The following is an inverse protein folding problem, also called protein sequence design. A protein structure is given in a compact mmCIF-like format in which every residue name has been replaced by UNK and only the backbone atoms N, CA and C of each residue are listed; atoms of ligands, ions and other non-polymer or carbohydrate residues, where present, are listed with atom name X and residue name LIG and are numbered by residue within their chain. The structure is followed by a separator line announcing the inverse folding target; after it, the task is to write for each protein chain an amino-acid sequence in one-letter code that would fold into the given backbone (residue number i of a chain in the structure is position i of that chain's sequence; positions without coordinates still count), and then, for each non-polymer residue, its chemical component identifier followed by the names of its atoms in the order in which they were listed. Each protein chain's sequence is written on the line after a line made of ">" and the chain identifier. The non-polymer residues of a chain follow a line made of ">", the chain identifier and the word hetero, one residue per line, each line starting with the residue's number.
data_IF_471281819076
#
_entry.id   IF_471281819076
#
_cell.length_a   1.000
_cell.length_b   1.000
_cell.length_c   1.000
_cell.angle_alpha   90.00
_cell.angle_beta   90.00
_cell.angle_gamma   90.00
#
_symmetry.space_group_name_H-M   'P 1'
#
loop_
_entity.id
_entity.type
_entity.pdbx_description
1 polymer ?
#
# COMPACT_ATOMS: atom_id res chain seq x y z
N UNK A 1 26.61 29.51 11.03
CA UNK A 1 25.19 29.12 10.29
C UNK A 1 24.87 27.78 11.21
N UNK A 2 24.49 27.90 12.56
CA UNK A 2 23.83 26.82 13.32
C UNK A 2 22.55 25.85 11.89
N UNK A 3 22.69 25.10 11.56
CA UNK A 3 21.52 24.25 10.98
C UNK A 3 20.61 23.73 12.02
N UNK A 4 19.70 23.93 12.83
CA UNK A 4 19.13 23.31 13.49
C UNK A 4 17.84 22.86 12.87
N UNK A 5 18.15 21.42 12.38
CA UNK A 5 17.44 20.52 12.19
C UNK A 5 16.94 19.80 13.49
N UNK A 6 16.63 20.27 13.92
CA UNK A 6 15.86 19.32 15.55
C UNK A 6 14.49 18.87 14.53
N UNK A 7 14.69 17.29 14.69
CA UNK A 7 13.40 16.52 14.07
C UNK A 7 12.78 17.06 15.13
N UNK A 8 11.51 17.15 14.70
CA UNK A 8 9.97 17.65 15.83
C UNK A 8 9.70 15.74 16.28
N UNK A 9 9.92 15.04 15.52
CA UNK A 9 9.36 13.42 16.34
C UNK A 9 10.84 13.55 17.39
N UNK A 10 10.01 13.00 18.70
CA UNK A 10 11.23 12.83 19.42
C UNK A 10 11.41 11.36 19.85
N UNK A 11 10.94 10.74 19.30
CA UNK A 11 11.35 9.13 18.86
C UNK A 11 12.58 8.84 17.91
N UNK A 12 13.16 9.81 17.48
CA UNK A 12 14.36 9.53 16.81
C UNK A 12 15.34 10.24 17.21
N UNK A 13 16.77 10.29 16.98
CA UNK A 13 18.10 10.80 16.95
C UNK A 13 17.82 12.16 15.64
N UNK A 14 17.61 13.19 16.13
CA UNK A 14 18.19 14.44 15.03
C UNK A 14 19.32 14.29 14.53
N UNK A 15 20.44 13.43 14.78
CA UNK A 15 21.41 13.49 14.25
C UNK A 15 21.49 12.36 13.23
N UNK A 16 21.48 11.49 13.43
CA UNK A 16 21.12 9.98 12.37
C UNK A 16 20.24 9.44 11.90
N UNK A 17 19.02 9.71 12.33
CA UNK A 17 17.65 9.49 12.14
C UNK A 17 17.63 8.06 12.84
N UNK A 18 18.43 7.73 14.04
CA UNK A 18 18.40 6.20 14.22
C UNK A 18 17.07 6.12 15.49
N UNK A 19 16.04 5.56 16.08
CA UNK A 19 15.47 5.30 16.96
C UNK A 19 16.20 5.36 18.22
N UNK A 20 15.75 6.81 18.68
CA UNK A 20 15.92 6.42 20.37
C UNK A 20 15.18 5.82 21.32
N UNK A 21 15.66 4.72 22.32
CA UNK A 21 15.09 4.03 23.08
C UNK A 21 14.50 5.25 24.08
N UNK A 22 13.07 5.27 24.07
CA UNK A 22 12.77 6.62 25.06
C UNK A 22 12.47 5.84 26.24
N UNK A 23 12.92 6.59 27.56
CA UNK A 23 12.78 6.10 29.08
C UNK A 23 11.61 6.11 29.35
N UNK A 24 11.06 5.30 29.85
CA UNK A 24 9.53 5.17 30.39
C UNK A 24 9.20 6.48 31.61
N UNK A 25 10.37 7.56 31.91
CA UNK A 25 9.58 8.49 32.82
C UNK A 25 11.10 9.99 32.10
N UNK A 26 10.37 10.70 32.00
CA UNK A 26 11.11 12.09 31.68
C UNK A 26 10.71 12.99 33.19
N UNK A 27 11.60 13.69 33.47
CA UNK A 27 12.56 13.98 32.80
C UNK A 27 13.90 13.29 32.98
N UNK A 28 14.52 12.87 31.51
CA UNK A 28 15.73 11.33 31.56
C UNK A 28 16.67 12.30 30.08
N UNK A 29 18.07 11.12 30.22
CA UNK A 29 18.69 11.33 29.43
C UNK A 29 18.88 10.01 28.51
N UNK A 30 18.52 10.23 27.18
CA UNK A 30 18.94 9.24 26.43
C UNK A 30 20.16 9.35 25.50
N UNK A 31 21.15 7.46 25.37
CA UNK A 31 22.01 8.10 24.27
C UNK A 31 21.57 6.90 22.92
N UNK A 32 21.99 7.99 22.06
CA UNK A 32 21.75 7.19 21.06
C UNK A 32 22.56 5.74 20.61
N UNK A 33 22.18 4.63 20.28
CA UNK A 33 23.05 3.64 20.14
C UNK A 33 24.01 2.88 19.16
N UNK A 34 23.26 4.34 17.96
CA UNK A 34 24.15 4.43 16.58
C UNK A 34 25.17 5.05 16.76
N UNK A 35 25.25 6.71 16.91
CA UNK A 35 26.02 7.51 16.81
C UNK A 35 26.46 8.25 18.16
N UNK A 36 25.79 7.11 18.96
CA UNK A 36 26.30 8.15 20.75
C UNK A 36 26.13 9.72 21.21
N UNK A 37 25.07 10.27 20.50
CA UNK A 37 24.99 11.71 20.69
C UNK A 37 23.44 11.01 21.85
N UNK A 38 24.24 12.03 22.22
CA UNK A 38 22.73 12.63 24.13
C UNK A 38 21.94 13.10 23.62
N UNK A 39 21.01 12.63 24.40
CA UNK A 39 19.46 13.80 23.99
C UNK A 39 19.06 13.71 25.54
N UNK A 40 18.94 15.19 25.68
CA UNK A 40 17.79 15.12 26.72
C UNK A 40 16.33 15.35 26.75
N UNK A 41 15.64 13.99 27.07
CA UNK A 41 14.34 14.41 27.08
C UNK A 41 13.82 14.90 28.50
N UNK A 42 13.12 16.29 28.15
CA UNK A 42 12.40 16.94 29.18
C UNK A 42 10.89 16.27 29.25
N UNK A 43 10.48 16.85 30.64
CA UNK A 43 9.22 16.69 31.04
C UNK A 43 8.07 17.63 30.17
N UNK A 44 7.32 16.86 29.63
CA UNK A 44 5.45 17.51 29.16
C UNK A 44 4.86 18.35 30.22
N UNK A 45 5.12 19.56 30.71
CA UNK A 45 4.26 19.97 31.69
C UNK A 45 2.98 20.69 30.60
N UNK A 46 1.72 20.39 31.14
CA UNK A 46 1.07 21.24 30.63
C UNK A 46 0.47 20.64 28.85
N UNK A 47 -0.08 19.89 28.64
CA UNK A 47 -0.56 19.38 27.62
C UNK A 47 -2.29 19.55 27.91
N UNK A 48 -2.67 20.91 27.52
CA UNK A 48 -3.85 20.76 27.36
C UNK A 48 -4.44 20.23 26.06
N UNK A 49 -5.37 19.09 26.13
CA UNK A 49 -6.02 18.50 24.77
C UNK A 49 -6.50 20.06 24.59
N UNK A 50 -6.57 20.95 23.65
CA UNK A 50 -7.68 22.09 22.97
C UNK A 50 -8.35 20.64 21.88
N UNK A 51 -9.68 20.53 22.37
CA UNK A 51 -10.31 20.18 21.00
C UNK A 51 -11.23 21.31 20.79
N UNK A 52 -11.13 21.52 19.38
CA UNK A 52 -11.71 22.33 18.70
C UNK A 52 -12.84 21.69 18.21
N UNK A 53 -14.27 22.54 19.05
CA UNK A 53 -15.74 21.65 18.66
C UNK A 53 -16.12 23.34 17.46
N UNK A 54 -16.11 22.68 16.02
CA UNK A 54 -16.49 23.80 14.78
C UNK A 54 -18.19 23.59 14.66
N UNK A 55 -18.54 24.86 15.90
CA UNK A 55 -20.32 24.91 15.76
C UNK A 55 -20.28 25.48 14.67
N UNK A 56 -21.27 25.23 13.59
CA UNK A 56 -21.39 25.32 12.41
C UNK A 56 -23.00 26.71 12.65
N UNK A 57 -22.98 27.92 12.79
CA UNK A 57 -24.07 28.68 13.19
C UNK A 57 -25.11 28.61 11.96
N UNK A 58 -24.83 28.22 10.90
CA UNK A 58 -25.41 28.09 9.88
C UNK A 58 -26.13 26.32 9.37
N UNK A 59 -27.31 25.71 9.60
CA UNK A 59 -27.52 24.65 8.69
C UNK A 59 -27.87 24.98 7.34
N UNK A 60 -27.94 23.36 6.75
CA UNK A 60 -28.41 23.09 5.20
C UNK A 60 -29.58 23.92 5.08
N UNK A 61 -30.55 23.69 5.93
CA UNK A 61 -32.05 24.49 5.75
C UNK A 61 -32.21 26.44 5.66
N UNK A 62 -30.96 26.70 5.66
CA UNK A 62 -30.72 28.26 5.58
C UNK A 62 -30.82 28.69 3.77
N UNK A 63 -31.15 28.04 3.46
CA UNK A 63 -30.54 28.10 1.96
C UNK A 63 -31.83 27.65 0.97
N UNK A 64 -32.79 27.86 1.50
CA UNK A 64 -34.29 28.19 0.50
C UNK A 64 -34.33 30.04 -0.04
N UNK A 65 -33.92 30.16 -0.89
CA UNK A 65 -33.50 31.14 -2.03
C UNK A 65 -33.42 31.51 -3.08
N UNK A 66 -32.14 30.92 -3.46
CA UNK A 66 -31.68 31.31 -4.70
C UNK A 66 -31.87 29.82 -5.81
N UNK A 67 -33.03 30.20 -6.05
CA UNK A 67 -33.26 29.87 -7.93
C UNK A 67 -32.31 29.57 -8.82
N UNK A 68 -31.78 28.41 -9.30
CA UNK A 68 -31.43 27.95 -11.03
C UNK A 68 -30.61 29.25 -11.38
N UNK A 69 -29.36 28.61 -11.57
CA UNK A 69 -28.17 28.94 -12.11
C UNK A 69 -27.31 27.30 -12.36
N UNK A 70 -27.50 26.77 -13.88
CA UNK A 70 -26.70 25.45 -14.00
C UNK A 70 -25.57 25.37 -13.77
N UNK A 71 -25.13 24.04 -13.28
CA UNK A 71 -24.11 22.99 -12.95
C UNK A 71 -22.73 23.58 -13.32
N UNK A 72 -22.52 23.41 -12.01
CA UNK A 72 -21.11 23.83 -11.27
C UNK A 72 -20.69 23.32 -9.99
N UNK A 73 -19.51 22.21 -10.41
CA UNK A 73 -18.36 21.56 -9.62
C UNK A 73 -18.17 22.66 -8.74
N UNK A 74 -18.39 22.43 -7.15
CA UNK A 74 -17.16 22.90 -6.20
C UNK A 74 -15.99 23.29 -6.38
N UNK A 75 -15.52 24.26 -7.38
CA UNK A 75 -14.30 24.66 -7.37
C UNK A 75 -13.60 25.49 -6.16
N UNK A 76 -13.00 24.34 -5.65
CA UNK A 76 -12.22 25.05 -4.32
C UNK A 76 -10.61 26.41 -4.94
N UNK A 77 -11.16 27.28 -5.28
CA UNK A 77 -10.43 28.43 -5.52
C UNK A 77 -9.15 28.49 -4.48
N UNK A 78 -8.33 28.05 -4.45
CA UNK A 78 -7.11 28.48 -3.44
C UNK A 78 -6.76 29.88 -4.38
N UNK A 79 -7.25 30.89 -3.51
CA UNK A 79 -6.45 32.47 -4.02
C UNK A 79 -5.40 32.19 -2.90
N UNK A 80 -4.14 32.16 -3.96
CA UNK A 80 -2.88 32.28 -3.68
C UNK A 80 -3.02 33.92 -4.00
N UNK A 81 -2.13 34.97 -2.85
CA UNK A 81 -2.28 36.44 -2.73
C UNK A 81 -0.95 36.87 -3.95
N UNK A 82 -0.46 36.22 -4.68
CA UNK A 82 0.43 36.47 -5.45
C UNK A 82 0.15 37.16 -6.58
N UNK A 83 0.47 38.24 -6.46
CA UNK A 83 -0.12 39.81 -7.58
C UNK A 83 0.73 39.68 -9.03
N UNK A 84 1.07 38.30 -9.32
CA UNK A 84 1.41 37.83 -10.40
C UNK A 84 0.86 37.07 -11.31
N UNK A 85 -0.70 36.29 -10.74
CA UNK A 85 -1.27 34.74 -11.06
C UNK A 85 -2.42 35.58 -12.34
N UNK A 86 -1.66 35.27 -13.39
CA UNK A 86 -2.41 35.45 -14.44
C UNK A 86 -3.22 33.79 -15.04
N UNK A 87 -4.07 33.88 -15.03
CA UNK A 87 -5.14 32.72 -15.25
C UNK A 87 -5.31 31.84 -16.76
N UNK A 88 -4.53 33.22 -17.64
CA UNK A 88 -4.22 32.26 -18.95
C UNK A 88 -3.25 30.99 -19.13
N UNK A 89 -1.87 31.23 -18.46
CA UNK A 89 -0.73 30.37 -18.55
C UNK A 89 -1.39 29.37 -18.31
N UNK A 90 -1.50 28.31 -18.51
CA UNK A 90 -1.59 26.52 -17.92
C UNK A 90 -0.12 25.95 -18.48
N UNK A 91 0.88 25.64 -17.35
CA UNK A 91 2.21 25.93 -16.72
C UNK A 91 2.18 24.23 -17.36
N UNK A 92 2.56 23.69 -18.41
CA UNK A 92 3.24 22.25 -18.37
C UNK A 92 4.38 22.79 -18.73
N UNK A 93 4.65 21.81 -17.48
CA UNK A 93 6.02 21.23 -17.55
C UNK A 93 6.83 22.18 -16.30
N UNK A 94 6.66 23.82 -16.35
CA UNK A 94 7.25 24.61 -15.82
C UNK A 94 7.51 24.14 -14.07
N UNK A 95 8.83 23.97 -13.84
CA UNK A 95 9.77 23.46 -12.77
C UNK A 95 9.56 24.78 -12.55
N UNK A 96 9.07 25.22 -10.87
CA UNK A 96 8.85 26.20 -9.98
C UNK A 96 10.11 25.92 -8.61
N UNK A 97 11.39 26.31 -9.01
CA UNK A 97 12.64 26.33 -7.53
C UNK A 97 12.10 24.68 -7.13
N UNK A 98 12.11 24.36 -5.84
CA UNK A 98 11.89 22.90 -5.42
C UNK A 98 11.39 21.80 -5.56
N UNK A 99 10.69 22.26 -6.18
CA UNK A 99 8.94 21.34 -6.36
C UNK A 99 9.17 19.80 -7.35
N UNK A 100 10.76 19.35 -7.90
CA UNK A 100 11.39 18.52 -8.49
C UNK A 100 12.36 17.67 -7.07
N UNK A 101 12.55 18.45 -5.97
CA UNK A 101 13.50 17.82 -4.57
C UNK A 101 12.76 17.41 -3.15
N UNK A 102 11.71 18.22 -3.22
CA UNK A 102 11.03 17.76 -1.57
C UNK A 102 9.30 17.71 -2.46
N UNK A 103 8.64 16.94 -1.31
CA UNK A 103 7.10 17.33 -1.39
C UNK A 103 6.07 18.20 -0.86
N UNK A 104 6.52 19.27 -2.14
CA UNK A 104 5.94 20.38 -2.25
C UNK A 104 5.25 20.61 -3.36
N UNK A 105 3.90 21.22 -3.80
CA UNK A 105 3.00 21.53 -4.93
C UNK A 105 3.83 21.86 -5.78
N UNK A 106 3.84 21.54 -7.10
CA UNK A 106 3.93 22.40 -8.47
C UNK A 106 3.08 23.52 -8.72
N UNK A 107 3.44 24.14 -9.91
CA UNK A 107 2.38 24.85 -10.17
C UNK A 107 1.27 24.43 -10.67
N UNK A 108 1.15 23.51 -10.98
CA UNK A 108 0.03 22.07 -11.69
C UNK A 108 -0.66 21.56 -10.56
N UNK A 109 -0.32 21.71 -9.17
CA UNK A 109 -1.05 20.96 -8.03
C UNK A 109 -0.50 19.82 -7.97
N UNK A 110 0.74 18.92 -8.61
CA UNK A 110 1.61 17.90 -8.53
C UNK A 110 2.44 17.79 -7.29
N UNK A 111 2.49 16.58 -7.11
CA UNK A 111 3.75 16.29 -6.29
C UNK A 111 4.96 14.98 -6.75
N UNK A 112 5.97 15.92 -7.57
CA UNK A 112 6.77 15.02 -8.17
C UNK A 112 7.09 14.09 -7.91
N UNK A 113 7.83 14.33 -6.38
CA UNK A 113 8.65 13.27 -5.86
C UNK A 113 7.56 11.75 -5.37
N UNK A 114 6.45 12.14 -5.02
CA UNK A 114 5.37 10.91 -5.31
C UNK A 114 5.25 10.37 -6.48
N UNK A 115 5.51 11.06 -7.73
CA UNK A 115 4.99 10.16 -8.84
C UNK A 115 6.86 9.65 -9.29
N UNK A 116 7.64 10.04 -9.04
CA UNK A 116 9.11 9.27 -9.11
C UNK A 116 8.94 8.24 -8.06
N UNK A 117 8.61 7.89 -6.95
CA UNK A 117 8.59 6.48 -6.17
C UNK A 117 7.18 6.15 -6.97
N UNK A 118 6.36 6.35 -8.01
CA UNK A 118 5.56 5.02 -8.38
C UNK A 118 6.72 4.98 -9.46
N UNK A 119 7.44 5.43 -10.17
CA UNK A 119 8.16 5.21 -11.03
C UNK A 119 9.49 3.96 -10.41
N UNK A 120 10.03 4.63 -9.33
CA UNK A 120 10.86 3.88 -8.40
C UNK A 120 10.41 2.51 -8.17
N UNK A 121 8.63 1.85 -7.53
CA UNK A 121 8.29 0.23 -8.07
C UNK A 121 8.91 0.24 -9.50
N UNK A 122 9.12 0.16 -10.38
CA UNK A 122 9.03 -0.57 -11.86
C UNK A 122 10.71 -0.81 -11.98
N UNK A 123 11.97 -0.55 -10.40
CA UNK A 123 13.05 -0.41 -10.90
C UNK A 123 13.46 -1.90 -10.65
N UNK A 124 12.82 -2.66 -10.28
CA UNK A 124 13.37 -4.01 -10.05
C UNK A 124 12.69 -5.01 -10.95
N UNK A 125 12.08 -4.89 -12.45
CA UNK A 125 11.54 -5.06 -13.04
C UNK A 125 10.44 -6.68 -12.93
N UNK A 126 10.36 -6.30 -11.74
CA UNK A 126 9.30 -7.88 -11.46
C UNK A 126 7.94 -7.11 -11.76
N UNK A 127 7.01 -8.00 -11.55
CA UNK A 127 5.80 -7.72 -11.67
C UNK A 127 4.80 -9.26 -10.83
N UNK A 128 3.82 -7.93 -9.73
CA UNK A 128 3.09 -9.18 -8.89
C UNK A 128 1.37 -9.08 -9.39
N UNK A 129 0.83 -10.07 -9.33
CA UNK A 129 -0.86 -10.06 -9.84
C UNK A 129 -1.39 -10.44 -8.78
N UNK A 130 -2.75 -10.05 -7.85
CA UNK A 130 -3.30 -10.79 -7.21
C UNK A 130 -5.12 -10.60 -7.57
N UNK A 131 -5.54 -11.77 -7.23
CA UNK A 131 -6.65 -12.27 -7.59
C UNK A 131 -8.13 -12.08 -6.46
N UNK A 132 -8.85 -12.04 -6.48
CA UNK A 132 -9.82 -12.66 -5.29
C UNK A 132 -10.77 -13.37 -6.08
N UNK A 133 -11.74 -14.46 -5.69
CA UNK A 133 -12.72 -14.87 -5.92
C UNK A 133 -13.83 -14.61 -4.82
N UNK A 134 -14.92 -14.28 -4.57
CA UNK A 134 -15.96 -14.35 -3.60
C UNK A 134 -17.22 -14.55 -4.52
N UNK A 135 -17.97 -15.93 -3.99
CA UNK A 135 -19.45 -15.84 -4.70
C UNK A 135 -20.03 -15.17 -3.61
N UNK A 136 -20.66 -13.89 -4.24
CA UNK A 136 -21.37 -13.29 -3.17
C UNK A 136 -22.84 -13.70 -4.50
N UNK A 137 -23.48 -14.21 -3.79
CA UNK A 137 -24.99 -14.48 -4.36
C UNK A 137 -25.98 -13.55 -2.86
N UNK A 138 -25.71 -12.54 -3.33
CA UNK A 138 -26.85 -11.52 -2.85
C UNK A 138 -28.06 -11.84 -3.27
N UNK A 139 -28.47 -12.75 -2.88
CA UNK A 139 -30.07 -13.54 -2.55
C UNK A 139 -30.59 -13.71 -1.44
N UNK A 140 -31.23 -12.85 -0.69
CA UNK A 140 -31.06 -13.12 0.81
C UNK A 140 -31.35 -15.61 0.94
N UNK A 141 -31.32 -15.59 2.57
CA UNK A 141 -31.37 -16.84 3.03
C UNK A 141 -30.60 -18.14 2.52
N UNK A 142 -29.66 -17.78 1.77
CA UNK A 142 -28.85 -19.45 1.85
C UNK A 142 -27.35 -18.83 1.97
N UNK A 143 -26.29 -17.76 2.17
CA UNK A 143 -25.41 -17.46 1.55
C UNK A 143 -23.99 -18.44 2.28
N UNK A 144 -23.87 -19.55 2.02
CA UNK A 144 -23.03 -20.19 2.35
C UNK A 144 -22.55 -21.54 1.38
N UNK A 145 -22.53 -21.77 0.25
CA UNK A 145 -22.00 -22.41 -0.49
C UNK A 145 -21.03 -21.69 -1.82
N UNK A 146 -20.21 -19.91 -1.15
CA UNK A 146 -19.31 -19.51 -2.00
C UNK A 146 -17.70 -20.09 -1.77
N UNK A 147 -17.04 -20.66 -3.09
CA UNK A 147 -15.50 -20.96 -2.28
C UNK A 147 -15.07 -19.35 -2.41
N UNK A 148 -14.46 -19.33 -1.68
CA UNK A 148 -13.95 -17.82 -1.34
C UNK A 148 -11.97 -18.23 -0.80
N UNK A 149 -11.47 -17.20 -2.19
CA UNK A 149 -9.81 -17.56 -2.00
C UNK A 149 -9.21 -16.05 -2.61
N UNK A 150 -8.19 -15.85 -2.34
CA UNK A 150 -7.53 -14.73 -2.53
C UNK A 150 -6.31 -15.49 -3.01
N UNK A 151 -5.39 -14.90 -4.11
CA UNK A 151 -3.94 -15.37 -4.71
C UNK A 151 -3.05 -13.85 -4.65
N UNK A 152 -1.87 -14.10 -4.45
CA UNK A 152 -1.07 -13.54 -5.47
C UNK A 152 -0.29 -14.52 -5.97
N UNK A 153 0.15 -13.89 -6.81
CA UNK A 153 1.25 -14.60 -8.05
C UNK A 153 2.49 -13.41 -8.48
N UNK A 154 4.14 -13.56 -7.99
CA UNK A 154 4.74 -12.84 -8.23
C UNK A 154 5.94 -13.40 -9.25
N UNK A 155 6.59 -12.84 -9.96
CA UNK A 155 7.90 -13.47 -10.58
C UNK A 155 8.43 -13.25 -9.34
N UNK A 156 9.62 -14.22 -9.53
CA UNK A 156 10.98 -14.78 -8.76
C UNK A 156 11.94 -14.89 -9.80
N UNK A 157 13.06 -14.08 -9.75
CA UNK A 157 13.80 -13.78 -10.46
C UNK A 157 15.13 -13.70 -9.54
N UNK A 158 16.63 -14.92 -9.83
CA UNK A 158 17.45 -15.07 -9.11
C UNK A 158 18.50 -14.98 -10.28
N UNK A 159 19.05 -14.00 -9.71
CA UNK A 159 20.32 -13.21 -10.85
C UNK A 159 21.31 -13.96 -11.20
N UNK A 160 21.80 -14.63 -10.07
CA UNK A 160 22.93 -15.50 -9.89
C UNK A 160 22.40 -16.67 -9.29
N UNK A 161 23.50 -17.86 -10.18
CA UNK A 161 23.05 -19.67 -9.20
C UNK A 161 23.84 -19.28 -8.24
N UNK A 162 24.88 -18.69 -7.98
CA UNK A 162 25.09 -18.72 -6.25
C UNK A 162 24.87 -17.97 -5.28
N UNK A 163 23.51 -17.51 -5.67
CA UNK A 163 22.50 -17.79 -4.71
C UNK A 163 21.45 -18.56 -4.39
N UNK A 164 21.79 -18.53 -2.89
CA UNK A 164 20.22 -19.18 -1.86
C UNK A 164 18.74 -19.26 -2.80
N UNK A 165 18.39 -19.77 -3.32
CA UNK A 165 16.63 -19.08 -4.46
C UNK A 165 15.90 -18.80 -3.09
N UNK A 166 15.83 -19.33 -2.05
CA UNK A 166 14.53 -19.71 -1.30
C UNK A 166 14.84 -18.45 -0.16
N UNK A 167 16.38 -17.36 0.22
CA UNK A 167 16.63 -16.10 0.77
C UNK A 167 15.68 -14.91 -0.43
N UNK A 168 15.68 -15.34 -1.69
CA UNK A 168 14.82 -14.30 -2.89
C UNK A 168 13.53 -14.54 -2.39
N UNK A 169 12.78 -13.96 -2.11
CA UNK A 169 10.81 -13.67 -2.20
C UNK A 169 10.57 -12.01 -2.23
N UNK A 170 9.22 -11.67 -2.54
CA UNK A 170 8.51 -10.62 -2.30
C UNK A 170 7.66 -11.33 -1.50
N UNK A 171 7.34 -11.90 -0.86
CA UNK A 171 6.50 -12.78 -0.25
C UNK A 171 6.37 -12.26 1.30
N UNK A 172 5.55 -11.96 1.94
CA UNK A 172 5.76 -11.69 3.40
C UNK A 172 4.43 -11.85 4.69
N UNK A 173 4.88 -12.74 5.44
CA UNK A 173 3.68 -13.03 6.38
C UNK A 173 4.03 -11.47 7.24
N UNK A 174 2.62 -11.29 7.43
CA UNK A 174 2.56 -9.48 8.24
C UNK A 174 2.01 -10.12 9.60
N UNK A 175 0.99 -10.84 10.00
CA UNK A 175 0.20 -11.65 10.74
C UNK A 175 -0.03 -13.10 10.91
N UNK A 176 -0.68 -13.91 11.97
CA UNK A 176 -1.33 -15.30 11.30
C UNK A 176 -2.29 -14.95 9.92
N UNK A 177 -3.02 -14.18 10.05
CA UNK A 177 -4.16 -14.09 9.16
C UNK A 177 -3.79 -13.53 7.96
N UNK A 178 -2.55 -12.18 7.73
CA UNK A 178 -2.84 -11.30 6.58
C UNK A 178 -1.22 -11.91 5.96
N UNK A 179 -1.18 -11.77 5.01
CA UNK A 179 -0.45 -11.79 4.32
C UNK A 179 -0.01 -10.85 3.02
N UNK A 180 1.08 -10.60 2.82
CA UNK A 180 1.44 -9.47 1.40
C UNK A 180 2.69 -9.98 0.79
N UNK A 181 2.05 -9.17 -0.55
CA UNK A 181 3.63 -9.17 -1.27
C UNK A 181 4.16 -7.85 -1.73
N UNK A 182 5.13 -7.24 -1.45
CA UNK A 182 5.94 -5.83 -1.85
C UNK A 182 6.68 -5.63 -2.78
N UNK A 183 6.09 -4.60 -3.51
CA UNK A 183 7.07 -4.70 -5.23
C UNK A 183 7.30 -3.23 -4.92
N UNK A 184 9.01 -3.18 -5.94
CA UNK A 184 9.46 -1.66 -5.68
C UNK A 184 10.91 -1.95 -5.11
N UNK A 185 11.54 -1.23 -4.52
CA UNK A 185 13.06 -0.86 -4.26
C UNK A 185 12.59 -2.28 -3.04
N UNK A 186 14.23 -3.12 -2.87
CA UNK A 186 13.85 -4.31 -2.06
C UNK A 186 13.66 -3.36 -0.75
N UNK A 187 14.98 -2.72 -0.32
CA UNK A 187 15.29 -1.81 1.04
C UNK A 187 14.15 -1.30 1.48
N UNK A 188 13.00 -0.42 0.67
CA UNK A 188 11.96 -0.20 0.89
C UNK A 188 11.06 -0.92 1.15
N UNK A 189 10.51 -2.34 0.57
CA UNK A 189 9.86 -3.50 0.53
C UNK A 189 9.96 -3.23 2.46
N UNK A 190 11.10 -4.02 2.24
CA UNK A 190 11.55 -4.60 3.75
C UNK A 190 11.01 -3.81 4.98
N UNK A 191 11.32 -2.79 4.86
CA UNK A 191 11.14 -1.78 5.84
C UNK A 191 9.16 -1.39 5.88
N UNK A 192 8.59 -1.23 4.97
CA UNK A 192 7.35 -1.05 4.82
C UNK A 192 6.76 -2.55 5.66
N UNK A 193 7.60 -3.57 5.17
CA UNK A 193 6.99 -5.30 5.75
C UNK A 193 6.84 -4.76 7.28
N UNK A 194 7.94 -4.81 7.31
CA UNK A 194 8.72 -4.43 9.50
C UNK A 194 7.65 -3.72 10.22
N UNK A 195 7.21 -2.50 9.53
CA UNK A 195 6.70 -1.75 9.60
C UNK A 195 4.90 -1.90 9.69
N UNK A 196 5.06 -2.83 8.78
CA UNK A 196 3.18 -3.17 8.92
C UNK A 196 2.98 -4.00 10.43
N UNK A 197 4.40 -5.27 10.25
CA UNK A 197 4.15 -6.55 11.08
C UNK A 197 4.29 -6.02 12.53
N UNK A 198 4.46 -4.98 12.81
CA UNK A 198 4.76 -3.69 13.97
C UNK A 198 3.04 -3.69 14.24
N UNK A 199 2.44 -3.10 13.35
CA UNK A 199 1.52 -2.75 13.48
C UNK A 199 0.28 -3.31 14.12
N UNK A 200 0.61 -4.65 12.71
CA UNK A 200 -0.11 -5.78 13.24
C UNK A 200 -0.30 -6.36 14.67
N UNK A 201 0.82 -6.40 15.40
CA UNK A 201 1.60 -6.87 16.24
C UNK A 201 0.57 -5.82 17.42
N UNK A 202 1.14 -5.12 17.68
CA UNK A 202 0.56 -3.54 18.33
C UNK A 202 -0.78 -4.06 18.52
N UNK A 203 -1.63 -3.51 17.21
CA UNK A 203 -3.23 -3.80 17.40
C UNK A 203 -3.33 -5.41 18.49
N UNK A 204 -3.09 -6.30 17.93
CA UNK A 204 -3.42 -7.47 18.69
C UNK A 204 -3.30 -8.09 19.95
N UNK A 205 -1.85 -6.86 20.79
CA UNK A 205 -1.38 -6.81 22.09
C UNK A 205 -2.63 -5.97 22.22
N UNK A 206 -3.28 -5.07 21.93
CA UNK A 206 -4.12 -3.83 22.06
C UNK A 206 -5.50 -4.08 22.35
N UNK A 207 -5.96 -4.98 21.23
CA UNK A 207 -7.22 -5.41 21.02
C UNK A 207 -7.28 -6.97 21.34
N UNK A 208 -6.60 -7.55 21.76
CA UNK A 208 -6.68 -9.11 21.93
C UNK A 208 -7.09 -10.12 20.93
N UNK A 209 -8.06 -9.29 19.40
CA UNK A 209 -7.35 -10.37 18.05
C UNK A 209 -6.95 -9.97 16.79
N UNK A 210 -6.41 -11.06 15.95
CA UNK A 210 -5.81 -10.11 15.38
C UNK A 210 -6.17 -9.10 13.89
N UNK A 211 -5.47 -8.03 13.69
CA UNK A 211 -5.76 -6.98 12.58
C UNK A 211 -6.45 -7.37 11.51
N UNK A 212 -7.79 -6.78 11.42
CA UNK A 212 -8.38 -6.63 10.19
C UNK A 212 -7.53 -6.30 8.74
N UNK A 213 -7.82 -6.93 7.89
CA UNK A 213 -6.51 -6.72 6.23
C UNK A 213 -7.05 -5.36 5.87
N UNK A 214 -8.14 -4.63 6.35
CA UNK A 214 -8.48 -3.24 5.60
C UNK A 214 -7.98 -2.61 6.56
N UNK A 215 -7.90 -2.91 7.65
CA UNK A 215 -7.36 -1.23 9.33
C UNK A 215 -6.06 -1.52 9.14
N UNK A 216 -5.12 -2.34 8.39
CA UNK A 216 -3.83 -2.58 8.85
C UNK A 216 -3.02 -1.66 7.07
N UNK A 217 -4.40 -2.25 6.06
CA UNK A 217 -3.64 -1.64 4.95
C UNK A 217 -4.39 0.24 5.05
N UNK A 218 -5.30 0.86 5.64
CA UNK A 218 -5.35 1.81 6.00
C UNK A 218 -4.23 2.20 7.03
N UNK A 219 -4.01 2.02 8.07
CA UNK A 219 -2.76 2.17 8.66
C UNK A 219 -1.43 2.20 8.08
N UNK A 220 -1.01 1.50 7.53
CA UNK A 220 0.01 1.20 6.18
C UNK A 220 -0.04 2.58 5.00
N UNK A 221 -0.84 2.96 4.38
CA UNK A 221 -1.96 4.05 3.88
C UNK A 221 -1.34 5.53 4.71
N UNK A 222 -1.91 5.84 5.46
CA UNK A 222 -1.77 6.82 6.66
C UNK A 222 0.15 6.84 6.83
N UNK A 223 0.40 5.89 7.45
CA UNK A 223 2.12 5.76 7.42
C UNK A 223 2.67 6.63 6.30
N UNK A 224 2.68 6.49 4.80
CA UNK A 224 2.74 6.37 3.46
C UNK A 224 2.56 7.66 3.38
N UNK A 225 1.38 8.43 3.77
CA UNK A 225 1.12 9.71 3.44
C UNK A 225 1.79 10.98 4.40
N UNK A 226 2.33 10.36 5.43
CA UNK A 226 3.31 10.85 6.26
C UNK A 226 4.61 11.11 5.24
N UNK A 227 4.94 10.58 4.26
CA UNK A 227 5.95 10.90 4.00
C UNK A 227 5.98 11.65 2.55
N UNK A 228 4.59 11.84 2.01
CA UNK A 228 4.07 12.54 0.79
C UNK A 228 3.48 14.08 1.44
N UNK A 229 3.89 14.61 2.37
CA UNK A 229 3.62 15.98 3.50
C UNK A 229 4.69 16.54 4.08
N UNK A 230 5.64 15.59 4.76
CA UNK A 230 6.68 15.79 5.34
C UNK A 230 7.94 16.02 4.25
N UNK A 231 8.77 16.97 4.31
CA UNK A 231 10.18 17.18 3.26
C UNK A 231 10.84 17.04 3.62
N UNK A 232 11.27 16.46 4.72
CA UNK A 232 12.75 15.81 5.02
C UNK A 232 13.01 14.07 4.59
N UNK A 233 11.66 13.49 4.07
CA UNK A 233 11.72 12.40 4.17
C UNK A 233 11.38 12.18 2.50
N UNK A 234 12.04 11.08 1.38
CA UNK A 234 11.14 11.10 0.81
C UNK A 234 10.39 9.52 0.72
N UNK A 235 9.50 10.03 -0.27
CA UNK A 235 8.33 8.70 -0.08
C UNK A 235 8.79 7.23 -0.65
N UNK A 236 8.29 5.96 -0.03
CA UNK A 236 8.97 5.06 -0.12
C UNK A 236 8.86 4.26 -1.88
N UNK A 237 9.62 3.95 -2.40
CA UNK A 237 9.45 3.26 -3.83
C UNK A 237 9.28 2.10 -3.96
N UNK A 238 7.89 1.86 -2.79
CA UNK A 238 7.24 0.49 -2.62
C UNK A 238 5.67 0.14 -3.19
N UNK A 239 5.22 -0.85 -3.65
CA UNK A 239 3.67 -0.57 -3.06
C UNK A 239 3.48 -2.23 -2.68
N UNK A 240 2.73 -2.45 -1.72
CA UNK A 240 1.96 -3.65 -1.57
C UNK A 240 1.11 -3.88 -1.55
N UNK A 241 0.88 -5.67 -1.89
CA UNK A 241 -0.61 -6.23 -2.20
C UNK A 241 -0.57 -6.91 -0.45
N UNK A 242 -1.70 -7.08 -0.36
CA UNK A 242 -2.54 -7.61 1.03
C UNK A 242 -3.61 -8.69 0.36
N UNK A 243 -3.07 -9.81 1.12
CA UNK A 243 -4.61 -10.46 1.15
C UNK A 243 -4.50 -11.04 2.72
N UNK A 244 -6.04 -11.46 2.70
CA UNK A 244 -6.62 -12.09 3.69
C UNK A 244 -7.66 -12.81 3.81
N UNK A 245 -7.88 -13.87 4.65
CA UNK A 245 -9.31 -14.39 4.74
C UNK A 245 -10.33 -13.67 6.25
N UNK A 246 -11.13 -12.80 5.60
CA UNK A 246 -12.18 -12.35 6.40
C UNK A 246 -13.05 -13.07 7.25
N UNK A 247 -13.43 -12.90 8.47
CA UNK A 247 -14.66 -14.40 8.61
C UNK A 247 -16.25 -13.06 8.09
N UNK A 248 -16.33 -12.15 8.37
CA UNK A 248 -17.18 -11.55 7.52
C UNK A 248 -17.36 -11.40 5.88
N UNK A 249 -16.22 -10.52 5.16
CA UNK A 249 -16.57 -10.33 4.34
C UNK A 249 -15.54 -11.28 3.48
N UNK A 250 -15.00 -12.49 3.87
CA UNK A 250 -14.56 -13.47 3.13
C UNK A 250 -13.21 -13.23 2.78
N UNK A 251 -12.80 -13.75 1.32
CA UNK A 251 -10.89 -13.39 0.76
C UNK A 251 -11.33 -11.83 0.19
N UNK A 252 -10.33 -11.25 0.81
CA UNK A 252 -10.19 -9.64 0.12
C UNK A 252 -8.75 -9.79 -0.12
N UNK A 253 -8.71 -8.51 -0.89
CA UNK A 253 -7.16 -8.08 -1.68
C UNK A 253 -7.43 -7.05 -1.75
N UNK A 254 -5.96 -5.99 -0.64
CA UNK A 254 -5.93 -4.94 -0.81
C UNK A 254 -4.86 -4.13 -1.14
N UNK A 255 -4.67 -2.95 -2.44
CA UNK A 255 -3.31 -2.32 -2.44
C UNK A 255 -2.64 -1.38 -1.79
N UNK A 256 -1.82 -1.04 -1.63
CA UNK A 256 -1.34 0.62 -0.72
C UNK A 256 0.01 0.69 -1.39
N UNK A 257 -0.24 2.04 -1.58
CA UNK A 257 0.77 2.34 -2.73
C UNK A 257 1.33 3.79 -1.83
N UNK A 258 2.38 4.16 -2.69
CA UNK A 258 3.45 5.21 -1.79
C UNK A 258 2.72 6.42 -1.95
N UNK A 259 1.80 6.93 -2.06
CA UNK A 259 0.66 8.45 -2.11
C UNK A 259 0.14 8.52 -0.78
N UNK A 260 0.09 7.12 -0.09
CA UNK A 260 -0.86 6.95 0.82
C UNK A 260 -2.43 6.12 0.56
N UNK A 261 -2.49 6.11 -0.67
CA UNK A 261 -3.77 5.37 -1.32
C UNK A 261 -4.19 4.40 -1.02
N UNK A 262 -4.87 3.85 -0.46
CA UNK A 262 -5.53 2.36 -0.34
C UNK A 262 -6.54 1.87 -0.82
N UNK A 263 -6.90 0.72 -1.69
CA UNK A 263 -8.24 0.05 -1.64
C UNK A 263 -8.21 -1.59 -1.64
N UNK A 264 -9.57 -1.76 -1.39
CA UNK A 264 -9.83 -3.22 -1.78
C UNK A 264 -10.08 -3.58 -3.17
N UNK A 265 -9.78 -4.58 -3.80
CA UNK A 265 -9.72 -4.82 -5.05
C UNK A 265 -10.11 -6.31 -5.62
N UNK A 266 -10.85 -6.48 -6.44
CA UNK A 266 -11.22 -8.07 -7.18
C UNK A 266 -10.38 -8.51 -7.76
N UNK A 267 -9.59 -7.75 -8.33
CA UNK A 267 -7.85 -8.22 -8.84
C UNK A 267 -7.09 -6.54 -8.88
N UNK A 268 -5.72 -6.69 -8.48
CA UNK A 268 -4.55 -5.94 -8.72
C UNK A 268 -3.38 -6.02 -9.30
N UNK A 269 -2.68 -5.72 -9.71
CA UNK A 269 -1.44 -6.02 -10.50
C UNK A 269 -0.42 -4.67 -9.87
N UNK A 270 0.87 -5.08 -9.68
CA UNK A 270 1.94 -3.99 -8.87
C UNK A 270 2.96 -4.10 -10.33
N UNK A 271 3.59 -3.44 -10.32
CA UNK A 271 4.92 -3.44 -11.02
C UNK A 271 4.91 -3.17 -12.83
N UNK A 272 6.30 -3.60 -13.59
CA UNK A 272 6.58 -3.47 -15.06
C UNK A 272 5.26 -3.41 -15.53
N UNK A 273 4.42 -4.45 -15.46
CA UNK A 273 3.59 -4.94 -16.38
C UNK A 273 2.35 -4.72 -16.10
N UNK A 274 2.12 -4.24 -14.76
CA UNK A 274 0.71 -3.44 -14.62
C UNK A 274 -0.37 -3.22 -15.63
N UNK A 275 -0.05 -2.35 -16.35
CA UNK A 275 -1.16 -2.09 -17.30
C UNK A 275 -1.62 -3.40 -18.04
N UNK A 276 -0.79 -4.11 -18.95
CA UNK A 276 -1.08 -5.22 -19.37
C UNK A 276 -1.84 -6.47 -18.77
N UNK A 277 -1.06 -6.50 -17.03
CA UNK A 277 -2.10 -7.31 -16.39
C UNK A 277 -3.51 -7.05 -16.02
N UNK A 278 -3.51 -5.53 -15.61
CA UNK A 278 -5.07 -5.19 -15.22
C UNK A 278 -5.81 -5.44 -16.23
N UNK A 279 -5.64 -5.21 -17.19
CA UNK A 279 -6.50 -4.73 -18.93
C UNK A 279 -6.97 -6.35 -19.44
N UNK A 280 -5.55 -7.31 -19.17
CA UNK A 280 -6.11 -9.26 -19.03
C UNK A 280 -7.14 -9.05 -18.13
N UNK A 281 -6.71 -8.99 -17.08
CA UNK A 281 -7.93 -9.37 -15.85
C UNK A 281 -9.44 -8.85 -15.90
N UNK A 282 -9.27 -7.66 -16.31
CA UNK A 282 -10.89 -7.04 -16.79
C UNK A 282 -11.68 -7.47 -17.70
N UNK A 283 -10.61 -7.89 -18.65
CA UNK A 283 -11.36 -9.10 -20.05
C UNK A 283 -11.69 -10.87 -19.13
N UNK A 284 -10.89 -11.33 -18.11
CA UNK A 284 -10.89 -12.47 -18.12
C UNK A 284 -12.90 -12.32 -16.93
N UNK A 285 -12.49 -11.61 -16.12
CA UNK A 285 -13.38 -11.56 -14.70
C UNK A 285 -14.87 -10.61 -15.60
N UNK A 286 -14.90 -10.02 -16.69
CA UNK A 286 -15.76 -9.93 -17.28
C UNK A 286 -16.91 -10.93 -17.84
N UNK A 287 -15.79 -11.71 -18.50
CA UNK A 287 -16.27 -12.80 -19.17
C UNK A 287 -16.81 -14.28 -18.13
N UNK A 288 -16.04 -14.48 -17.04
CA UNK A 288 -16.77 -15.13 -16.08
C UNK A 288 -16.59 -14.55 -14.56
N UNK A 289 -17.73 -14.65 -13.63
CA UNK A 289 -17.69 -13.90 -12.49
C UNK A 289 -17.50 -14.99 -11.37
N UNK A 290 -17.67 -16.43 -11.93
CA UNK A 290 -17.55 -17.48 -10.76
C UNK A 290 -16.27 -18.51 -10.95
N UNK A 291 -15.71 -17.77 -10.61
CA UNK A 291 -13.65 -18.95 -10.54
C UNK A 291 -14.14 -20.06 -9.12
N UNK A 292 -13.74 -20.98 -9.64
CA UNK A 292 -13.60 -22.16 -8.51
C UNK A 292 -12.05 -21.66 -7.55
N UNK A 293 -11.52 -22.61 -6.89
CA UNK A 293 -10.47 -22.01 -6.34
C UNK A 293 -9.22 -22.66 -6.97
N UNK A 294 -9.13 -23.71 -8.23
CA UNK A 294 -8.08 -24.07 -8.97
C UNK A 294 -8.20 -22.88 -9.96
N UNK A 295 -9.01 -22.32 -10.00
CA UNK A 295 -9.75 -21.39 -11.86
C UNK A 295 -9.13 -19.83 -10.94
N UNK A 296 -9.03 -19.54 -9.65
CA UNK A 296 -8.59 -18.60 -9.59
C UNK A 296 -7.13 -18.20 -9.02
N UNK A 297 -6.66 -19.54 -8.99
CA UNK A 297 -4.94 -19.53 -9.11
C UNK A 297 -4.76 -19.16 -10.61
N UNK A 298 -4.84 -20.55 -11.44
CA UNK A 298 -5.24 -20.31 -12.79
C UNK A 298 -4.98 -18.77 -13.36
N UNK A 299 -5.84 -18.22 -12.78
CA UNK A 299 -6.18 -16.84 -13.73
C UNK A 299 -4.92 -16.17 -13.35
N UNK A 300 -4.72 -15.93 -12.12
CA UNK A 300 -3.60 -15.04 -11.14
C UNK A 300 -1.99 -15.15 -11.99
N UNK A 301 -2.06 -16.58 -12.26
CA UNK A 301 -0.46 -17.04 -12.86
C UNK A 301 -0.86 -17.07 -14.55
N UNK A 302 -1.91 -17.27 -14.89
CA UNK A 302 -2.44 -16.78 -16.73
C UNK A 302 -1.90 -15.36 -17.04
N UNK A 303 -2.49 -14.33 -16.02
CA UNK A 303 -2.28 -13.10 -16.42
C UNK A 303 -1.35 -12.50 -16.33
N UNK A 304 -0.36 -13.26 -15.28
CA UNK A 304 0.90 -13.09 -15.65
C UNK A 304 1.77 -13.54 -16.08
N UNK A 305 1.56 -14.79 -16.86
CA UNK A 305 1.90 -15.19 -18.14
C UNK A 305 1.72 -14.35 -19.49
N UNK A 306 0.84 -13.84 -19.28
CA UNK A 306 0.03 -13.15 -20.83
C UNK A 306 0.61 -11.67 -20.59
N UNK A 307 1.07 -11.30 -19.36
CA UNK A 307 1.40 -9.31 -19.43
C UNK A 307 2.90 -9.63 -19.37
N UNK A 308 3.76 -10.61 -19.13
CA UNK A 308 5.16 -11.16 -19.50
C UNK A 308 6.11 -11.78 -21.04
N UNK A 309 4.44 -12.13 -21.71
CA UNK A 309 4.62 -12.61 -22.98
C UNK A 309 5.34 -13.98 -22.90
N UNK A 310 5.37 -14.76 -21.58
CA UNK A 310 6.40 -15.84 -21.72
C UNK A 310 6.05 -16.39 -20.90
N UNK A 311 6.32 -18.30 -21.03
CA UNK A 311 5.69 -19.35 -20.62
C UNK A 311 6.56 -19.35 -19.41
N UNK A 312 5.75 -19.55 -17.76
CA UNK A 312 6.99 -19.18 -16.60
C UNK A 312 6.45 -20.78 -16.13
N UNK A 313 7.92 -21.45 -15.42
CA UNK A 313 8.47 -22.46 -15.01
C UNK A 313 7.69 -22.08 -13.62
N UNK A 314 7.47 -23.05 -12.62
CA UNK A 314 7.15 -23.33 -11.39
C UNK A 314 8.04 -22.63 -10.35
N UNK A 315 9.63 -22.79 -10.42
CA UNK A 315 11.13 -22.16 -10.34
C UNK A 315 10.96 -20.58 -10.43
N UNK A 316 10.72 -19.98 -11.50
CA UNK A 316 10.14 -18.50 -11.42
C UNK A 316 9.35 -18.21 -10.61
N UNK A 317 8.19 -18.38 -10.29
CA UNK A 317 7.00 -17.47 -9.51
C UNK A 317 7.33 -18.30 -8.11
N UNK A 318 6.65 -17.65 -7.06
CA UNK A 318 5.84 -17.51 -5.96
C UNK A 318 4.05 -17.53 -5.97
N UNK A 319 3.23 -18.28 -5.70
CA UNK A 319 2.13 -18.49 -5.22
C UNK A 319 1.43 -18.63 -3.66
N UNK A 320 1.04 -17.67 -3.59
CA UNK A 320 0.18 -18.03 -2.09
C UNK A 320 -1.20 -17.44 -2.15
N UNK A 321 -1.90 -18.58 -1.17
CA UNK A 321 -2.88 -18.55 -1.14
C UNK A 321 -3.86 -18.29 0.58
N UNK A 322 -4.97 -17.44 0.20
CA UNK A 322 -6.02 -18.03 1.84
C UNK A 322 -7.09 -18.09 0.69
N UNK A 323 -7.80 -18.99 1.89
CA UNK A 323 -9.28 -19.36 1.74
C UNK A 323 -10.15 -19.91 2.66
N UNK A 324 -11.35 -19.98 2.70
CA UNK A 324 -12.24 -20.35 3.42
C UNK A 324 -11.62 -21.29 4.28
N UNK A 325 -11.32 -22.60 3.28
CA UNK A 325 -10.72 -24.14 4.21
C UNK A 325 -9.38 -23.73 5.04
N UNK A 326 -8.38 -23.06 4.48
CA UNK A 326 -7.40 -22.60 5.19
C UNK A 326 -7.10 -21.49 5.30
N UNK A 327 -7.69 -20.26 6.05
CA UNK A 327 -7.35 -18.87 6.32
C UNK A 327 -5.85 -18.50 6.65
N UNK A 328 -4.85 -19.38 6.79
CA UNK A 328 -3.70 -18.59 7.03
C UNK A 328 -2.91 -18.81 5.86
N UNK A 329 -2.27 -18.04 5.74
CA UNK A 329 -1.53 -17.57 4.57
C UNK A 329 -0.44 -18.49 4.42
N UNK A 330 -0.98 -19.25 2.93
CA UNK A 330 0.24 -20.27 2.26
C UNK A 330 0.76 -20.17 0.94
N UNK A 331 1.97 -20.46 1.24
CA UNK A 331 2.91 -20.13 -0.63
C UNK A 331 3.05 -21.75 -1.05
N UNK A 332 2.52 -22.21 -2.27
CA UNK A 332 2.36 -23.00 -2.46
C UNK A 332 4.01 -23.76 -3.13
N UNK A 333 3.86 -25.01 -3.24
CA UNK A 333 5.06 -25.91 -3.45
C UNK A 333 4.91 -25.54 -4.82
N UNK A 334 6.51 -25.90 -5.46
CA UNK A 334 7.12 -25.83 -6.91
C UNK A 334 5.73 -26.93 -7.51
N UNK A 335 5.80 -28.07 -7.16
CA UNK A 335 5.22 -29.43 -7.61
C UNK A 335 3.49 -28.79 -7.86
N UNK A 336 3.30 -27.89 -6.48
CA UNK A 336 1.89 -28.01 -6.82
C UNK A 336 1.79 -26.80 -7.91
N UNK A 337 2.36 -25.65 -7.92
CA UNK A 337 2.07 -24.79 -8.99
C UNK A 337 2.63 -25.40 -10.69
N UNK A 338 3.34 -26.18 -10.51
CA UNK A 338 3.65 -27.44 -11.61
C UNK A 338 2.15 -27.89 -12.28
N UNK A 339 1.16 -27.94 -11.54
CA UNK A 339 0.24 -29.02 -11.84
C UNK A 339 -0.77 -28.00 -12.19
N UNK A 340 -0.81 -26.30 -11.62
CA UNK A 340 -1.43 -25.70 -12.58
C UNK A 340 -1.01 -24.93 -13.49
N UNK A 341 0.13 -24.52 -13.97
CA UNK A 341 0.42 -24.60 -15.20
C UNK A 341 0.23 -25.94 -16.32
N UNK A 342 0.66 -26.68 -15.80
CA UNK A 342 0.06 -28.11 -16.87
C UNK A 342 -1.55 -27.86 -16.80
N UNK A 343 -2.56 -27.68 -15.81
CA UNK A 343 -3.58 -27.46 -16.13
C UNK A 343 -3.65 -26.49 -17.28
N UNK A 344 -3.30 -25.26 -17.09
CA UNK A 344 -3.00 -24.15 -17.83
C UNK A 344 -2.79 -24.60 -19.57
N UNK A 345 -2.12 -25.14 -19.61
CA UNK A 345 -1.55 -25.92 -20.80
C UNK A 345 -2.25 -26.82 -21.00
N UNK A 346 -2.52 -27.46 -20.53
CA UNK A 346 -4.04 -28.12 -21.01
C UNK A 346 -5.57 -27.77 -21.85
N UNK A 347 -5.76 -26.46 -21.00
CA UNK A 347 -6.47 -25.76 -21.95
C UNK A 347 -6.73 -25.18 -22.80
N UNK A 348 -5.81 -24.70 -23.27
CA UNK A 348 -5.14 -23.93 -25.11
C UNK A 348 -5.04 -24.62 -25.89
#
# INVERSE_FOLDING_TARGET
>A
MSLNFVSVDPEFCGFCGAILQMPETAPSDVTCRVCGTQWHVREKRDHLVCRIEKIYERTVADTEGMEHDECGDAVVDHVCSNENFNPGVMSRGSSAGFDRHITIFSPEGRVYQVEYAFKAINSTNLTAVAVKHSVTEVNSYNSFKGIDTAVIAVQKRVPDSLIVADSVTSIYNLSPTVGCCAIGMIPDCKFQVRRAQMEAAQWKYQNGYDMPCELLAKRMADKNQYYTQNAEMRSLGCAMIMISFDDEDGAVVFKVDPAGYYRGMKAVSVGVKQVTASSFLEKKIKKKADLNYDETIQLAIEALQSSLGIETRSKDLEVVVVSKKNKTFTKLTNDQVDQHLNAIANKD
#
